data_IF_441684761537
#
_entry.id   IF_441684761537
#
_cell.length_a   1.000
_cell.length_b   1.000
_cell.length_c   1.000
_cell.angle_alpha   90.00
_cell.angle_beta   90.00
_cell.angle_gamma   90.00
#
_symmetry.space_group_name_H-M   'P 1'
#
loop_
_entity.id
_entity.type
_entity.pdbx_description
1 polymer ?
#
# COMPACT_ATOMS: atom_id res chain seq x y z
N UNK A 1 33.31 11.08 -1.33
CA UNK A 1 31.97 10.59 -0.21
C UNK A 1 31.35 11.70 -1.01
N UNK A 2 31.06 11.33 -2.69
CA UNK A 2 29.91 12.44 -2.81
C UNK A 2 28.75 12.19 -2.69
N UNK A 3 27.68 12.89 -2.29
CA UNK A 3 26.36 12.68 -1.87
C UNK A 3 25.74 12.28 -3.04
N UNK A 4 24.85 11.08 -3.39
CA UNK A 4 24.09 10.96 -4.10
C UNK A 4 23.04 11.74 -4.32
N UNK A 5 22.77 12.34 -3.65
CA UNK A 5 21.67 13.79 -3.50
C UNK A 5 21.67 14.37 -4.58
N UNK A 6 22.98 14.76 -5.28
CA UNK A 6 22.97 15.80 -6.34
C UNK A 6 22.46 15.20 -7.59
N UNK A 7 21.81 14.29 -7.15
CA UNK A 7 21.01 13.91 -9.13
C UNK A 7 19.84 13.89 -8.52
N UNK A 8 19.45 14.19 -8.07
CA UNK A 8 17.74 13.59 -7.64
C UNK A 8 17.12 14.81 -8.34
N UNK A 9 16.77 14.97 -9.49
CA UNK A 9 16.13 15.89 -10.04
C UNK A 9 14.97 16.06 -10.07
N UNK A 10 14.51 17.17 -9.22
CA UNK A 10 12.93 17.26 -8.98
C UNK A 10 12.02 16.55 -8.30
N UNK A 11 12.19 15.68 -8.17
CA UNK A 11 11.46 14.20 -7.41
C UNK A 11 12.29 13.83 -5.62
N UNK A 12 11.55 14.48 -5.26
CA UNK A 12 12.34 13.54 -3.14
C UNK A 12 12.18 12.28 -3.39
N UNK A 13 13.01 11.38 -3.69
CA UNK A 13 13.18 9.71 -3.57
C UNK A 13 12.27 9.67 -2.74
N UNK A 14 12.10 9.68 -1.23
CA UNK A 14 11.66 9.21 0.01
C UNK A 14 10.23 9.54 -0.50
N UNK A 15 9.66 10.51 -1.59
CA UNK A 15 8.07 10.35 -1.56
C UNK A 15 7.62 9.53 -2.45
N UNK A 16 8.64 8.32 -3.13
CA UNK A 16 8.12 6.99 -3.52
C UNK A 16 7.89 5.88 -2.33
N UNK A 17 8.23 6.24 -1.04
CA UNK A 17 7.98 5.39 0.09
C UNK A 17 6.38 5.68 0.79
N UNK A 18 5.45 5.07 0.66
CA UNK A 18 3.93 4.98 0.99
C UNK A 18 3.77 5.52 2.26
N UNK A 19 4.55 4.96 3.53
CA UNK A 19 4.30 5.65 4.50
C UNK A 19 4.69 7.18 4.64
N UNK A 20 5.26 7.69 3.98
CA UNK A 20 5.60 9.16 3.48
C UNK A 20 4.73 9.92 2.56
N UNK A 21 3.88 9.50 2.08
CA UNK A 21 2.64 9.91 0.90
C UNK A 21 2.05 11.27 1.73
N UNK A 22 1.67 11.41 2.68
CA UNK A 22 1.23 12.53 3.21
C UNK A 22 2.40 13.45 3.88
N UNK A 23 2.70 13.50 3.26
CA UNK A 23 4.45 14.56 3.71
C UNK A 23 4.57 15.77 2.59
N UNK A 24 4.95 17.40 3.32
CA UNK A 24 5.06 17.86 2.76
C UNK A 24 6.57 18.20 1.91
N UNK A 25 6.95 19.18 0.93
CA UNK A 25 8.22 19.00 0.95
C UNK A 25 9.03 19.40 2.03
N UNK A 26 8.69 20.34 2.26
CA UNK A 26 9.56 20.92 3.53
C UNK A 26 10.11 19.18 4.33
N UNK A 27 8.98 18.74 4.49
CA UNK A 27 8.72 17.40 5.64
C UNK A 27 9.94 16.34 5.09
N UNK A 28 9.72 16.27 3.59
CA UNK A 28 10.29 15.25 3.04
C UNK A 28 11.69 15.10 2.84
N UNK A 29 12.38 17.02 2.69
CA UNK A 29 13.17 17.17 2.18
C UNK A 29 14.25 16.82 3.82
N UNK A 30 13.42 16.92 5.17
CA UNK A 30 13.82 16.47 6.53
C UNK A 30 14.31 15.52 6.45
N UNK A 31 13.55 14.42 5.84
CA UNK A 31 13.82 12.37 5.73
C UNK A 31 15.47 12.59 4.67
N UNK A 32 15.20 13.36 3.91
CA UNK A 32 16.42 12.60 2.95
C UNK A 32 17.57 13.21 3.54
N UNK A 33 17.48 14.43 4.46
CA UNK A 33 19.32 15.08 4.57
C UNK A 33 19.68 14.15 6.01
N UNK A 34 18.51 13.39 6.73
CA UNK A 34 19.22 11.97 7.62
C UNK A 34 18.95 10.66 7.21
N UNK A 35 19.03 10.74 5.51
CA UNK A 35 19.38 9.47 4.67
C UNK A 35 20.92 9.59 4.40
N UNK A 36 21.48 8.24 5.02
CA UNK A 36 22.88 7.43 4.57
C UNK A 36 22.68 6.80 3.55
N UNK A 37 24.24 6.89 2.55
CA UNK A 37 24.27 6.12 1.30
C UNK A 37 24.62 5.17 1.79
N UNK A 38 24.45 4.09 0.51
CA UNK A 38 25.38 2.83 1.01
C UNK A 38 25.90 1.98 -0.27
N UNK A 39 26.83 1.69 -0.85
CA UNK A 39 27.10 1.03 -1.90
C UNK A 39 27.75 0.33 -1.89
N UNK A 40 26.92 -1.17 -2.64
CA UNK A 40 27.17 -2.29 -2.79
C UNK A 40 27.92 -2.90 -3.70
N UNK A 41 28.31 -4.20 -3.87
CA UNK A 41 29.47 -4.42 -5.04
C UNK A 41 28.26 -5.93 -5.79
N UNK A 42 28.64 -6.45 -6.56
CA UNK A 42 27.97 -7.90 -7.74
C UNK A 42 28.13 -8.87 -6.20
N UNK A 43 27.30 -9.38 -5.71
CA UNK A 43 27.28 -10.70 -5.10
C UNK A 43 27.13 -10.01 -3.57
N UNK A 44 27.33 -8.93 -3.27
CA UNK A 44 27.15 -8.47 -1.95
C UNK A 44 26.21 -8.45 -0.99
N UNK A 45 26.02 -8.97 -0.06
CA UNK A 45 25.10 -9.12 1.40
C UNK A 45 24.63 -7.96 1.73
N UNK A 46 23.71 -7.63 1.55
CA UNK A 46 23.14 -6.03 2.39
C UNK A 46 22.49 -6.69 3.66
N UNK A 47 21.62 -7.78 3.84
CA UNK A 47 21.79 -8.43 5.53
C UNK A 47 21.08 -9.44 4.96
N UNK A 48 21.09 -10.46 6.25
CA UNK A 48 20.46 -12.05 6.29
C UNK A 48 19.53 -12.40 6.84
N UNK A 49 19.00 -13.18 6.79
CA UNK A 49 17.77 -13.48 7.37
C UNK A 49 17.87 -13.78 8.77
N UNK A 50 16.75 -13.33 10.06
CA UNK A 50 17.63 -13.48 11.31
C UNK A 50 18.12 -12.37 12.20
N UNK A 51 18.91 -11.13 11.36
CA UNK A 51 19.41 -10.07 11.87
C UNK A 51 18.46 -9.05 12.08
N UNK A 52 18.93 -8.19 13.26
CA UNK A 52 17.99 -7.14 13.70
C UNK A 52 17.42 -6.34 12.45
N UNK A 53 16.04 -5.80 12.27
CA UNK A 53 15.97 -5.10 11.60
C UNK A 53 15.69 -3.55 12.06
N UNK A 54 16.56 -2.43 11.57
CA UNK A 54 16.43 -1.10 11.86
C UNK A 54 16.46 -0.39 10.55
N UNK A 55 16.23 -0.50 9.42
CA UNK A 55 16.61 -0.19 8.55
C UNK A 55 15.69 -0.25 7.54
N UNK A 56 15.22 1.06 6.22
CA UNK A 56 14.60 1.35 5.29
C UNK A 56 15.46 1.44 4.18
N UNK A 57 15.50 0.77 2.95
CA UNK A 57 16.34 1.12 1.82
C UNK A 57 15.18 1.19 1.18
N UNK A 58 16.24 2.50 0.24
CA UNK A 58 15.61 2.59 -0.86
C UNK A 58 16.39 2.62 -2.23
N UNK A 59 16.48 1.63 -3.60
CA UNK A 59 17.37 1.46 -4.34
C UNK A 59 17.11 3.07 -5.31
N UNK A 60 18.35 3.38 -5.35
CA UNK A 60 18.73 4.47 -6.19
C UNK A 60 19.23 4.04 -7.40
N UNK A 61 20.08 3.18 -7.47
CA UNK A 61 20.58 2.59 -8.60
C UNK A 61 20.95 1.00 -8.80
N UNK A 62 21.01 0.14 -9.36
CA UNK A 62 21.52 -1.00 -9.88
C UNK A 62 20.10 -2.06 -9.02
N UNK A 63 20.25 -3.63 -8.71
CA UNK A 63 19.39 -4.41 -8.76
C UNK A 63 19.35 -5.61 -7.15
N UNK A 64 18.70 -5.62 -6.28
CA UNK A 64 18.57 -6.59 -5.06
C UNK A 64 18.14 -7.76 -5.71
N UNK A 65 18.17 -8.96 -4.94
CA UNK A 65 17.74 -10.15 -4.83
C UNK A 65 17.01 -10.40 -3.37
N UNK A 66 15.79 -10.07 -3.31
CA UNK A 66 15.24 -10.82 -1.83
C UNK A 66 15.20 -12.46 -1.85
N UNK A 67 15.23 -12.85 -1.24
CA UNK A 67 15.42 -14.45 -1.34
C UNK A 67 15.38 -15.03 0.23
N UNK A 68 14.94 -16.48 0.51
CA UNK A 68 14.83 -17.24 1.33
C UNK A 68 15.83 -18.46 1.21
N UNK A 69 16.43 -19.55 1.72
CA UNK A 69 16.86 -20.94 1.95
C UNK A 69 15.25 -21.39 2.14
N UNK A 70 14.45 -22.52 1.04
CA UNK A 70 13.96 -23.65 1.98
C UNK A 70 14.76 -24.94 3.02
N UNK A 71 13.44 -25.38 3.45
CA UNK A 71 13.60 -26.67 4.40
C UNK A 71 15.20 -27.57 4.05
N UNK A 72 14.77 -27.47 2.66
CA UNK A 72 16.31 -28.37 1.93
C UNK A 72 17.10 -27.52 1.51
N UNK A 73 17.40 -26.37 1.62
CA UNK A 73 18.66 -25.44 1.75
C UNK A 73 18.75 -24.82 0.54
N UNK A 74 17.61 -25.13 -0.29
CA UNK A 74 17.69 -24.19 -2.02
C UNK A 74 17.18 -22.32 -1.94
N UNK A 75 17.80 -21.85 -2.67
CA UNK A 75 17.35 -20.42 -2.68
C UNK A 75 16.20 -20.46 -3.25
N UNK A 76 15.13 -19.79 -2.94
CA UNK A 76 14.42 -19.02 -3.53
C UNK A 76 13.93 -17.58 -3.39
N UNK A 77 14.25 -17.06 -4.66
CA UNK A 77 14.17 -15.63 -4.68
C UNK A 77 12.29 -15.03 -4.56
N UNK A 78 12.40 -14.38 -3.67
CA UNK A 78 11.26 -13.55 -3.75
C UNK A 78 10.38 -12.37 -4.59
N UNK A 79 11.64 -11.52 -4.52
CA UNK A 79 11.53 -10.21 -5.28
C UNK A 79 12.64 -10.18 -5.89
N UNK A 80 12.81 -9.13 -6.86
CA UNK A 80 14.07 -8.43 -7.54
C UNK A 80 13.43 -7.40 -7.85
N UNK A 81 14.31 -6.15 -6.74
CA UNK A 81 13.97 -4.70 -6.53
C UNK A 81 15.20 -3.89 -7.71
N UNK A 82 14.59 -2.92 -8.16
CA UNK A 82 15.24 -1.98 -8.45
C UNK A 82 14.79 -0.66 -8.42
N UNK A 83 15.54 -0.07 -9.39
CA UNK A 83 15.79 1.81 -9.18
C UNK A 83 14.01 2.51 -8.46
N UNK A 84 14.00 3.40 -7.61
CA UNK A 84 12.54 3.50 -7.07
C UNK A 84 11.90 2.44 -6.04
N UNK A 85 12.24 1.19 -6.24
CA UNK A 85 12.03 0.20 -5.11
C UNK A 85 12.80 0.50 -4.04
N UNK A 86 11.66 0.56 -2.78
CA UNK A 86 12.16 0.38 -1.48
C UNK A 86 11.60 -0.97 -0.13
N UNK A 87 12.38 -1.11 0.69
CA UNK A 87 12.64 -2.37 1.85
C UNK A 87 12.24 -1.87 2.85
N UNK A 88 11.99 -2.58 3.96
CA UNK A 88 12.01 -2.30 4.95
C UNK A 88 11.32 -1.15 6.12
N UNK A 89 10.34 -0.57 5.70
CA UNK A 89 9.91 0.82 5.87
C UNK A 89 9.15 0.48 7.25
N UNK A 90 8.60 -0.63 7.44
CA UNK A 90 8.19 -0.90 8.91
C UNK A 90 9.09 -1.58 9.81
N UNK A 91 10.45 -1.66 9.71
CA UNK A 91 11.75 -1.92 10.50
C UNK A 91 11.54 -0.47 11.06
N UNK A 92 11.68 0.49 10.70
CA UNK A 92 11.03 2.07 11.58
C UNK A 92 10.63 1.98 12.54
N UNK A 93 9.26 1.69 12.56
CA UNK A 93 8.78 1.54 13.57
C UNK A 93 8.26 0.49 14.64
N UNK A 94 8.39 -0.70 13.56
CA UNK A 94 8.52 -2.12 14.59
C UNK A 94 9.56 -2.49 14.91
N UNK A 95 9.87 -3.43 16.44
CA UNK A 95 11.45 -4.52 16.34
C UNK A 95 11.18 -5.68 16.15
N UNK A 96 12.10 -5.83 15.17
CA UNK A 96 11.94 -7.38 14.74
C UNK A 96 13.14 -7.77 14.01
N UNK A 97 13.00 -9.07 13.48
CA UNK A 97 14.18 -9.68 12.46
C UNK A 97 13.86 -9.40 10.91
N UNK A 98 14.96 -9.12 10.29
CA UNK A 98 14.78 -9.31 8.65
C UNK A 98 13.74 -10.89 8.23
N UNK A 99 12.54 -10.88 8.01
CA UNK A 99 12.52 -12.08 7.57
C UNK A 99 12.80 -13.05 6.32
N UNK A 100 13.79 -12.14 5.62
CA UNK A 100 14.39 -12.92 4.43
C UNK A 100 15.81 -12.41 3.89
N UNK A 101 16.67 -12.84 3.08
CA UNK A 101 18.21 -12.21 2.44
C UNK A 101 17.74 -11.21 1.84
N UNK A 102 18.81 -10.47 1.39
CA UNK A 102 18.91 -9.30 0.32
C UNK A 102 20.56 -9.13 -0.09
N UNK A 103 20.73 -9.19 -1.20
CA UNK A 103 21.91 -9.35 -1.77
C UNK A 103 21.40 -8.65 -3.45
N UNK A 104 22.76 -7.69 -3.37
CA UNK A 104 23.17 -7.07 -4.92
C UNK A 104 23.43 -7.72 -5.56
N UNK A 105 22.77 -7.82 -6.68
CA UNK A 105 23.07 -8.88 -8.12
C UNK A 105 23.54 -8.25 -9.28
N UNK A 106 23.88 -6.68 -9.20
CA UNK A 106 25.09 -5.46 -10.03
C UNK A 106 25.52 -4.88 -8.90
N UNK A 107 25.96 -3.77 -9.36
CA UNK A 107 26.89 -3.04 -8.19
C UNK A 107 25.40 -1.90 -8.22
N UNK A 108 24.93 -1.84 -6.69
CA UNK A 108 24.07 -0.86 -6.43
C UNK A 108 24.11 0.21 -5.41
N UNK A 109 23.37 0.86 -5.52
CA UNK A 109 23.32 2.28 -4.36
C UNK A 109 22.04 2.17 -4.04
N UNK A 110 22.07 2.40 -2.63
CA UNK A 110 21.01 2.68 -1.72
C UNK A 110 21.39 3.91 -0.91
N UNK A 111 20.15 4.55 -0.56
CA UNK A 111 19.49 5.22 0.34
C UNK A 111 19.10 4.33 1.27
N UNK A 112 19.59 4.79 2.54
CA UNK A 112 19.21 4.13 3.90
C UNK A 112 19.10 4.98 5.02
N UNK A 113 17.61 4.42 5.74
CA UNK A 113 17.37 5.57 6.86
C UNK A 113 17.44 4.72 8.06
N UNK A 114 17.71 4.76 8.76
CA UNK A 114 17.64 3.56 10.49
C UNK A 114 16.28 4.42 11.20
N UNK A 115 16.07 3.12 12.37
CA UNK A 115 15.19 2.97 12.97
C UNK A 115 15.55 4.37 14.30
N UNK A 116 16.45 4.69 14.30
CA UNK A 116 17.18 5.92 15.33
C UNK A 116 16.76 6.93 15.00
N UNK A 117 17.33 7.42 13.09
CA UNK A 117 17.31 8.60 12.92
C UNK A 117 15.35 8.95 12.63
N UNK A 118 15.19 7.90 12.24
CA UNK A 118 13.30 8.21 12.36
C UNK A 118 13.08 8.82 13.31
N UNK A 119 13.08 7.72 14.91
CA UNK A 119 13.02 8.44 15.86
C UNK A 119 13.42 9.72 16.28
N UNK A 120 14.83 10.09 15.79
CA UNK A 120 15.04 12.08 15.93
C UNK A 120 13.97 12.68 15.44
N UNK A 121 13.70 12.72 14.08
CA UNK A 121 13.00 13.02 13.04
C UNK A 121 11.73 13.07 13.78
N UNK A 122 10.69 12.26 14.31
CA UNK A 122 9.76 12.01 14.79
C UNK A 122 9.49 13.06 16.20
N UNK A 123 10.74 12.91 17.45
CA UNK A 123 10.43 13.61 18.61
C UNK A 123 10.77 14.91 18.38
N UNK A 124 11.75 15.61 17.04
CA UNK A 124 11.85 17.06 16.71
C UNK A 124 10.52 17.73 16.14
N UNK A 125 10.15 16.74 15.28
CA UNK A 125 8.91 17.25 14.49
C UNK A 125 8.03 16.25 14.73
N UNK A 126 6.90 16.47 15.46
CA UNK A 126 5.86 15.39 15.93
C UNK A 126 4.70 14.80 14.52
N UNK A 127 4.36 15.83 14.29
CA UNK A 127 3.44 16.55 13.32
C UNK A 127 3.81 15.44 12.04
N UNK A 128 5.27 15.04 11.68
CA UNK A 128 5.32 14.05 10.48
C UNK A 128 5.53 12.58 11.32
N UNK A 129 5.47 12.63 12.93
CA UNK A 129 4.82 11.19 12.96
C UNK A 129 3.49 10.82 13.18
N UNK A 130 2.08 11.97 13.41
CA UNK A 130 0.93 12.02 13.48
C UNK A 130 0.98 11.67 11.69
N UNK A 131 1.45 11.92 10.49
CA UNK A 131 0.93 12.18 8.93
C UNK A 131 1.03 10.92 8.98
N UNK A 132 2.51 10.27 9.51
CA UNK A 132 2.35 8.62 9.01
C UNK A 132 1.64 8.00 9.74
N UNK A 133 1.28 8.28 10.91
CA UNK A 133 0.43 7.34 11.57
C UNK A 133 -0.97 7.10 10.65
N UNK A 134 -1.40 8.81 10.38
CA UNK A 134 -2.64 8.68 9.55
C UNK A 134 -2.46 7.52 8.34
N UNK A 135 -1.64 7.67 7.77
CA UNK A 135 -1.31 6.87 6.67
C UNK A 135 -1.37 5.70 7.21
N UNK A 136 -1.13 4.88 8.00
CA UNK A 136 -0.86 3.94 8.56
C UNK A 136 -2.44 2.88 8.97
N UNK A 137 -2.93 4.19 9.74
CA UNK A 137 -4.23 3.69 9.70
C UNK A 137 -5.33 3.38 8.62
N UNK A 138 -5.00 4.57 8.01
CA UNK A 138 -5.60 4.22 6.52
C UNK A 138 -5.44 2.95 5.25
N UNK A 139 -4.62 2.56 5.92
CA UNK A 139 -3.64 1.24 5.38
C UNK A 139 -4.68 0.03 6.12
N UNK A 140 -4.31 0.04 7.20
CA UNK A 140 -5.20 -0.77 8.74
C UNK A 140 -6.79 -1.09 8.22
N UNK A 141 -7.32 -0.21 7.91
CA UNK A 141 -9.24 0.10 7.65
C UNK A 141 -9.05 -0.73 6.19
N UNK A 142 -8.17 -0.41 5.33
CA UNK A 142 -8.16 -0.92 3.91
C UNK A 142 -7.94 -2.89 3.92
N UNK A 143 -7.45 -2.90 4.98
CA UNK A 143 -6.69 -4.59 4.87
C UNK A 143 -8.01 -5.36 5.92
N UNK A 144 -8.67 -4.39 6.96
CA UNK A 144 -9.38 -4.69 7.93
C UNK A 144 -10.75 -5.52 6.99
N UNK A 145 -11.25 -4.01 5.82
CA UNK A 145 -12.24 -4.23 5.66
C UNK A 145 -12.30 -5.29 3.96
N UNK A 146 -10.90 -5.46 3.41
CA UNK A 146 -10.83 -6.73 3.13
C UNK A 146 -10.99 -7.62 3.62
N UNK A 147 -10.32 -7.85 4.31
CA UNK A 147 -10.56 -9.15 5.25
C UNK A 147 -11.77 -9.62 5.66
N UNK A 148 -13.11 -8.42 5.95
CA UNK A 148 -13.83 -8.57 6.47
C UNK A 148 -14.72 -9.23 5.03
N UNK A 149 -14.66 -8.58 3.82
CA UNK A 149 -15.09 -8.98 2.62
C UNK A 149 -14.53 -10.12 2.52
N UNK A 150 -12.97 -10.72 2.46
CA UNK A 150 -13.20 -11.93 2.21
C UNK A 150 -13.59 -13.36 3.67
N UNK A 151 -13.81 -12.73 4.38
CA UNK A 151 -14.16 -13.91 5.33
C UNK A 151 -15.72 -14.01 5.24
N UNK A 152 -16.36 -13.01 4.56
CA UNK A 152 -18.33 -13.43 4.60
C UNK A 152 -18.12 -14.00 3.58
N UNK A 153 -18.90 -15.29 4.03
CA UNK A 153 -20.10 -16.41 2.64
C UNK A 153 -20.33 -15.46 1.84
N UNK A 154 -21.28 -14.98 2.62
CA UNK A 154 -22.51 -14.11 2.18
C UNK A 154 -22.10 -13.11 0.49
N UNK A 155 -22.30 -13.45 -0.50
CA UNK A 155 -21.59 -12.84 -1.94
C UNK A 155 -22.33 -11.91 -1.47
N UNK A 156 -24.04 -11.48 -1.21
CA UNK A 156 -24.23 -10.12 -1.01
C UNK A 156 -23.97 -8.56 -0.05
N UNK A 157 -23.48 -9.56 1.10
CA UNK A 157 -22.60 -8.36 1.83
C UNK A 157 -21.59 -8.14 1.33
N UNK A 158 -20.74 -8.80 0.52
CA UNK A 158 -19.42 -8.19 -0.22
C UNK A 158 -19.58 -7.00 -1.28
N UNK A 159 -20.81 -7.33 -2.21
CA UNK A 159 -21.24 -6.35 -2.83
C UNK A 159 -21.38 -5.41 -1.80
N UNK A 160 -22.03 -5.11 -1.15
CA UNK A 160 -22.83 -4.09 -0.16
C UNK A 160 -21.77 -3.45 0.23
N UNK A 161 -20.50 -3.87 0.77
CA UNK A 161 -19.19 -3.52 1.39
C UNK A 161 -18.39 -2.52 0.43
N UNK A 162 -17.98 -3.73 -0.90
CA UNK A 162 -17.61 -2.55 -1.77
C UNK A 162 -18.51 -1.21 -2.87
N UNK A 163 -19.89 -1.50 -2.71
CA UNK A 163 -20.64 -0.56 -2.40
C UNK A 163 -20.18 1.01 -1.90
N UNK A 164 -20.83 0.81 -0.66
CA UNK A 164 -20.25 1.67 0.43
C UNK A 164 -18.99 2.21 0.44
N UNK A 165 -17.81 1.66 0.06
CA UNK A 165 -16.40 1.89 -0.01
C UNK A 165 -16.24 2.79 -1.16
N UNK A 166 -16.86 2.33 -2.59
CA UNK A 166 -17.18 3.23 -3.63
C UNK A 166 -17.54 4.66 -3.26
N UNK A 167 -19.02 4.61 -2.56
CA UNK A 167 -19.82 5.53 -2.46
C UNK A 167 -19.15 6.17 -1.20
N UNK A 168 -18.03 6.38 -0.48
CA UNK A 168 -17.16 6.68 0.60
C UNK A 168 -15.68 7.96 -0.42
N UNK A 169 -15.26 7.51 -1.02
CA UNK A 169 -14.67 7.48 -2.13
C UNK A 169 -14.83 8.68 -3.27
N UNK A 170 -15.98 8.20 -3.71
CA UNK A 170 -16.51 8.63 -5.08
C UNK A 170 -18.25 9.42 -5.14
N UNK A 171 -19.17 9.62 -3.55
CA UNK A 171 -19.92 9.37 -3.70
C UNK A 171 -20.33 10.78 -3.95
N UNK A 172 -21.69 11.06 -4.84
CA UNK A 172 -22.31 12.33 -4.46
C UNK A 172 -23.87 12.71 -4.36
N UNK A 173 -23.68 13.33 -3.36
CA UNK A 173 -25.50 13.50 -3.11
C UNK A 173 -26.14 13.92 -4.09
N UNK A 174 -27.58 13.27 -4.60
CA UNK A 174 -27.99 13.83 -5.31
C UNK A 174 -29.67 13.76 -4.93
N UNK A 175 -30.60 14.47 -5.19
CA UNK A 175 -31.57 13.87 -4.76
C UNK A 175 -32.89 12.45 -5.00
N UNK A 176 -32.16 11.39 -5.75
CA UNK A 176 -32.58 10.26 -5.53
C UNK A 176 -31.75 9.64 -4.74
N UNK A 177 -30.62 9.93 -3.93
CA UNK A 177 -30.08 8.68 -3.00
C UNK A 177 -28.40 9.44 -2.90
N UNK A 178 -27.11 8.55 -3.47
CA UNK A 178 -26.00 9.04 -3.71
C UNK A 178 -25.22 8.34 -5.00
N UNK A 179 -25.30 9.16 -5.82
CA UNK A 179 -24.61 9.04 -7.14
C UNK A 179 -22.48 8.81 -7.12
N UNK A 180 -22.84 6.98 -7.76
CA UNK A 180 -21.38 6.93 -7.37
C UNK A 180 -20.77 6.61 -9.00
N UNK A 181 -19.65 7.50 -9.14
CA UNK A 181 -19.17 7.18 -10.20
C UNK A 181 -18.43 5.40 -10.45
N UNK A 182 -18.46 4.78 -11.21
CA UNK A 182 -18.03 3.52 -10.94
C UNK A 182 -16.94 3.50 -11.81
N UNK A 183 -15.76 3.80 -11.43
CA UNK A 183 -14.21 3.99 -11.75
C UNK A 183 -14.03 2.30 -12.18
N UNK A 184 -14.23 1.42 -11.72
CA UNK A 184 -14.16 0.28 -11.85
C UNK A 184 -15.04 -0.60 -12.41
N UNK A 185 -14.22 -1.42 -13.96
CA UNK A 185 -15.53 -1.99 -14.62
C UNK A 185 -15.88 -3.48 -13.64
N UNK A 186 -17.02 -4.50 -14.31
CA UNK A 186 -17.43 -5.61 -13.64
C UNK A 186 -16.25 -6.67 -13.11
N UNK A 187 -15.41 -6.61 -14.04
CA UNK A 187 -14.04 -7.88 -13.86
C UNK A 187 -13.45 -7.22 -12.49
N UNK A 188 -12.92 -5.71 -12.66
CA UNK A 188 -12.21 -5.34 -11.25
C UNK A 188 -12.77 -5.42 -10.36
N UNK A 189 -14.10 -5.23 -9.96
CA UNK A 189 -15.14 -5.10 -8.85
C UNK A 189 -15.48 -6.77 -8.19
N UNK A 190 -14.93 -8.01 -9.61
CA UNK A 190 -15.13 -9.12 -8.95
C UNK A 190 -13.33 -9.87 -8.40
N UNK A 191 -12.60 -8.93 -9.20
CA UNK A 191 -10.97 -9.41 -8.47
C UNK A 191 -11.02 -8.47 -6.84
N UNK A 192 -11.48 -7.33 -7.03
CA UNK A 192 -12.00 -6.97 -5.74
C UNK A 192 -12.46 -7.60 -4.72
N UNK A 193 -13.64 -8.20 -4.69
CA UNK A 193 -14.86 -8.95 -3.45
C UNK A 193 -14.15 -10.46 -3.92
N UNK A 194 -13.38 -11.10 -4.84
CA UNK A 194 -13.24 -12.40 -5.00
C UNK A 194 -14.79 -13.04 -5.37
N UNK A 195 -15.52 -12.30 -6.13
CA UNK A 195 -17.18 -13.07 -6.66
C UNK A 195 -16.52 -13.19 -8.42
N UNK A 196 -17.47 -14.27 -8.63
CA UNK A 196 -17.17 -14.58 -10.19
C UNK A 196 -17.94 -13.41 -10.78
N UNK A 197 -17.39 -12.93 -11.95
CA UNK A 197 -18.24 -11.84 -12.50
C UNK A 197 -19.61 -11.78 -13.22
N UNK A 198 -20.23 -13.06 -13.36
CA UNK A 198 -21.57 -13.63 -13.74
C UNK A 198 -22.28 -13.30 -12.47
N UNK A 199 -21.67 -13.84 -11.26
CA UNK A 199 -22.65 -13.71 -10.03
C UNK A 199 -23.01 -12.18 -9.51
N UNK A 200 -21.87 -11.35 -9.76
CA UNK A 200 -21.94 -10.16 -9.69
C UNK A 200 -22.49 -9.00 -10.41
N UNK A 201 -22.60 -10.06 -11.98
CA UNK A 201 -23.84 -9.27 -12.38
C UNK A 201 -25.29 -9.84 -11.66
N UNK A 202 -25.42 -10.83 -11.59
CA UNK A 202 -26.73 -11.22 -11.11
C UNK A 202 -26.94 -10.60 -9.56
N UNK A 203 -26.00 -10.60 -8.88
CA UNK A 203 -26.95 -9.71 -7.07
C UNK A 203 -26.65 -7.88 -7.56
N UNK A 204 -25.70 -7.14 -8.50
CA UNK A 204 -26.15 -6.32 -8.93
C UNK A 204 -27.40 -5.68 -9.16
N UNK A 205 -28.00 -6.93 -10.10
CA UNK A 205 -29.69 -6.51 -10.92
C UNK A 205 -30.52 -6.98 -9.85
N UNK A 206 -30.59 -7.95 -8.93
CA UNK A 206 -31.06 -7.99 -7.37
C UNK A 206 -31.10 -7.12 -6.89
N UNK A 207 -29.97 -6.45 -6.60
CA UNK A 207 -30.15 -5.25 -5.55
C UNK A 207 -31.43 -3.92 -6.16
N UNK A 208 -30.78 -3.86 -7.99
CA UNK A 208 -31.83 -3.01 -8.62
C UNK A 208 -33.07 -3.10 -8.22
N UNK A 209 -33.54 -4.81 -8.32
CA UNK A 209 -34.91 -5.24 -8.45
C UNK A 209 -35.32 -4.81 -6.91
N UNK A 210 -34.81 -5.27 -6.10
CA UNK A 210 -35.34 -4.64 -4.30
C UNK A 210 -35.09 -3.08 -4.31
N UNK A 211 -34.76 -2.29 -5.33
CA UNK A 211 -34.81 -0.70 -4.91
C UNK A 211 -33.61 0.00 -4.37
N UNK A 212 -32.60 -0.87 -3.95
CA UNK A 212 -31.48 -0.81 -3.05
C UNK A 212 -30.43 0.57 -3.99
N UNK A 213 -30.59 0.24 -5.46
CA UNK A 213 -29.42 0.64 -6.06
C UNK A 213 -30.23 1.12 -7.77
N UNK A 214 -29.63 1.97 -8.43
CA UNK A 214 -30.15 2.81 -9.72
C UNK A 214 -29.03 1.88 -10.48
N UNK A 215 -29.02 1.30 -11.79
CA UNK A 215 -27.91 1.43 -12.96
C UNK A 215 -28.38 2.65 -13.44
N UNK A 216 -27.21 3.01 -13.83
CA UNK A 216 -27.41 4.35 -15.00
C UNK A 216 -26.22 3.88 -15.60
N UNK A 217 -26.58 3.59 -16.77
CA UNK A 217 -25.87 2.94 -17.99
C UNK A 217 -24.78 1.94 -17.14
N UNK A 218 -23.54 1.65 -17.44
CA UNK A 218 -22.36 1.24 -17.64
C UNK A 218 -21.01 2.08 -16.35
N UNK A 219 -21.31 3.35 -16.43
CA UNK A 219 -20.15 4.01 -15.52
C UNK A 219 -21.16 5.06 -14.01
N UNK A 220 -22.12 4.48 -14.20
CA UNK A 220 -23.11 5.75 -13.04
C UNK A 220 -23.78 4.20 -12.58
N UNK A 221 -23.74 4.48 -10.64
CA UNK A 221 -24.88 3.87 -10.01
C UNK A 221 -25.55 4.98 -9.13
N UNK A 222 -26.32 5.00 -8.64
CA UNK A 222 -27.23 5.62 -7.31
C UNK A 222 -27.47 4.48 -6.25
N UNK A 223 -26.84 4.60 -5.25
CA UNK A 223 -27.68 4.15 -4.18
C UNK A 223 -28.79 4.77 -3.42
N UNK A 224 -30.06 4.14 -3.82
CA UNK A 224 -31.21 4.51 -3.53
C UNK A 224 -31.55 4.99 -1.57
N UNK A 225 -30.95 3.24 -1.26
CA UNK A 225 -31.50 3.06 -0.46
C UNK A 225 -30.00 2.55 0.75
N UNK A 226 -29.52 3.55 1.40
CA UNK A 226 -28.59 2.60 1.94
C UNK A 226 -28.69 2.02 2.94
N UNK A 227 -30.16 2.70 4.17
CA UNK A 227 -30.38 1.71 5.00
C UNK A 227 -30.36 0.08 4.72
N UNK A 228 -30.97 -0.13 4.00
CA UNK A 228 -31.65 -1.06 3.29
C UNK A 228 -30.00 -2.35 2.55
N UNK A 229 -28.93 -1.10 2.02
CA UNK A 229 -27.89 -1.75 1.52
C UNK A 229 -27.09 -2.37 2.81
N UNK A 230 -27.22 -1.45 4.07
CA UNK A 230 -26.70 -1.73 5.01
C UNK A 230 -27.19 -3.24 5.79
N UNK A 231 -28.34 -3.54 5.81
CA UNK A 231 -28.75 -4.84 6.13
C UNK A 231 -28.16 -6.60 5.30
N UNK A 232 -27.55 -6.27 4.37
CA UNK A 232 -26.75 -6.75 3.89
C UNK A 232 -25.71 -7.19 4.59
N UNK A 233 -25.21 -6.42 5.29
CA UNK A 233 -23.61 -6.58 6.31
C UNK A 233 -24.08 -7.21 7.90
#
# INVERSE_FOLDING_TARGET
>A
MKACCQRCEDKLCASKVPIFSNLDHEELVDIIKMTGHRNYTKGETIFLEGIEAKTLYLVNEGKIKIYKFTKDGKEQILHILSEGDFFGELNLFQTGSYGFNAEAIMPTKLCTLTKEKMKGIILSKPEIGMKILEVVGERLARVESLAQNLASNDVEARIAYLLLDLKEKYGKVVPEGTEILLTLTREEMSNYTGIARETMSRKLKKFQDEGVIKLIGIKKMIIIDEEKLEDYI
#
